data_IF_557325704564
#
_entry.id   IF_557325704564
#
_cell.length_a   1.000
_cell.length_b   1.000
_cell.length_c   1.000
_cell.angle_alpha   90.00
_cell.angle_beta   90.00
_cell.angle_gamma   90.00
#
_symmetry.space_group_name_H-M   'P 1'
#
loop_
_entity.id
_entity.type
_entity.pdbx_description
1 polymer ?
#
# COMPACT_ATOMS: atom_id res chain seq x y z
N UNK A 1 30.59 18.13 31.42
CA UNK A 1 29.57 19.14 30.39
C UNK A 1 28.30 18.89 31.24
N UNK A 2 27.47 19.89 30.78
CA UNK A 2 25.99 19.48 31.33
C UNK A 2 25.61 18.53 30.62
N UNK A 3 24.44 17.15 31.54
CA UNK A 3 23.77 16.54 30.77
C UNK A 3 22.49 16.53 31.24
N UNK A 4 21.54 16.87 30.45
CA UNK A 4 20.02 17.10 30.66
C UNK A 4 19.40 15.92 30.17
N UNK A 5 18.44 15.52 31.08
CA UNK A 5 17.33 14.09 31.29
C UNK A 5 16.34 14.56 30.96
N UNK A 6 15.65 14.99 30.26
CA UNK A 6 13.93 14.70 29.76
C UNK A 6 13.22 14.21 30.79
N UNK A 7 12.17 15.00 31.40
CA UNK A 7 10.84 13.93 31.87
C UNK A 7 10.52 13.14 31.09
N UNK A 8 10.16 12.85 30.23
CA UNK A 8 9.59 11.76 28.93
C UNK A 8 10.64 10.48 29.04
N UNK A 9 12.00 10.90 28.99
CA UNK A 9 12.94 9.73 29.43
C UNK A 9 13.49 8.98 30.55
N UNK A 10 12.68 9.97 31.50
CA UNK A 10 12.84 9.09 32.83
C UNK A 10 11.62 8.57 33.28
N UNK A 11 10.19 9.21 32.71
CA UNK A 11 8.78 8.48 33.04
C UNK A 11 9.40 7.00 31.69
N UNK A 12 9.74 6.53 30.62
CA UNK A 12 10.14 5.47 29.78
C UNK A 12 11.09 4.67 30.79
N UNK A 13 12.45 5.43 31.33
CA UNK A 13 13.14 4.34 32.03
C UNK A 13 12.64 3.42 32.63
N UNK A 14 11.63 4.61 33.70
CA UNK A 14 10.43 3.88 35.01
C UNK A 14 9.96 2.69 34.63
N UNK A 15 9.15 2.66 33.35
CA UNK A 15 8.91 1.77 32.34
C UNK A 15 9.73 0.55 31.86
N UNK A 16 10.71 0.91 31.91
CA UNK A 16 11.51 -0.54 30.86
C UNK A 16 12.00 -1.21 31.90
N UNK A 17 12.36 -1.15 33.56
CA UNK A 17 12.67 -2.06 34.38
C UNK A 17 12.99 -1.27 35.54
N UNK A 18 13.21 -1.88 36.44
CA UNK A 18 13.86 -1.23 38.13
C UNK A 18 15.17 -1.26 38.31
N UNK A 19 15.96 -1.66 37.38
CA UNK A 19 17.43 -0.84 37.10
C UNK A 19 17.80 -0.26 36.09
N UNK A 20 16.69 0.17 35.75
CA UNK A 20 17.28 1.13 33.64
C UNK A 20 16.96 2.42 34.79
N UNK A 21 16.43 3.24 35.53
CA UNK A 21 16.64 4.70 35.86
C UNK A 21 17.85 4.85 36.43
N UNK A 22 18.56 4.18 37.50
CA UNK A 22 20.13 3.42 37.81
C UNK A 22 20.74 3.95 36.49
N UNK A 23 20.96 2.72 35.68
CA UNK A 23 21.62 2.56 34.17
C UNK A 23 21.89 3.72 33.92
N UNK A 24 20.53 4.59 33.48
CA UNK A 24 20.36 6.22 32.39
C UNK A 24 21.21 7.02 33.96
N UNK A 25 21.21 7.32 34.85
CA UNK A 25 22.11 7.78 35.91
C UNK A 25 23.32 7.67 35.59
N UNK A 26 23.87 6.63 35.64
CA UNK A 26 25.03 6.31 35.71
C UNK A 26 25.97 6.42 33.92
N UNK A 27 25.48 6.43 33.15
CA UNK A 27 25.46 6.80 31.72
C UNK A 27 25.77 8.18 31.89
N UNK A 28 24.58 8.90 32.63
CA UNK A 28 24.81 10.54 32.11
C UNK A 28 25.60 11.13 33.16
N UNK A 29 26.28 9.97 33.82
CA UNK A 29 27.64 10.46 34.58
C UNK A 29 28.77 10.41 34.21
N UNK A 30 28.93 9.31 33.19
CA UNK A 30 30.16 9.19 32.09
C UNK A 30 29.93 9.82 31.14
N UNK A 31 28.95 10.35 30.71
CA UNK A 31 29.02 11.32 29.79
C UNK A 31 29.17 12.64 30.08
N UNK A 32 29.06 12.86 31.19
CA UNK A 32 29.20 14.23 31.99
C UNK A 32 31.11 14.09 31.77
N UNK A 33 31.99 13.25 32.09
CA UNK A 33 32.99 12.98 32.10
C UNK A 33 33.90 12.62 30.71
N UNK A 34 32.89 12.02 29.82
CA UNK A 34 34.03 11.84 28.61
C UNK A 34 32.33 12.09 27.93
N UNK A 35 32.19 12.98 26.94
CA UNK A 35 31.56 13.55 25.92
C UNK A 35 31.09 12.59 24.87
N UNK A 36 32.60 12.14 24.42
CA UNK A 36 32.80 11.28 23.33
C UNK A 36 32.17 9.94 23.90
N UNK A 37 31.75 9.68 24.37
CA UNK A 37 31.77 8.44 25.14
C UNK A 37 30.10 7.80 24.15
N UNK A 38 30.44 6.78 23.35
CA UNK A 38 29.57 6.08 22.14
C UNK A 38 29.71 5.75 21.08
N UNK A 39 28.69 5.37 20.14
CA UNK A 39 29.20 5.42 18.70
C UNK A 39 27.91 6.00 18.17
N UNK A 40 28.35 6.59 16.35
CA UNK A 40 27.16 7.47 15.71
C UNK A 40 25.98 6.21 15.53
N UNK A 41 24.69 6.88 15.59
CA UNK A 41 23.42 6.13 15.87
C UNK A 41 23.52 6.40 14.23
N UNK A 42 22.51 5.33 13.66
CA UNK A 42 21.83 5.43 12.24
C UNK A 42 20.99 6.56 12.03
N UNK A 43 20.66 7.74 13.26
CA UNK A 43 19.81 8.75 13.69
C UNK A 43 20.44 10.16 13.27
N UNK A 44 20.52 10.96 12.49
CA UNK A 44 21.02 12.22 12.06
C UNK A 44 22.08 12.97 13.13
N UNK A 45 22.98 13.23 13.82
CA UNK A 45 23.46 14.34 15.21
C UNK A 45 23.29 13.20 16.35
N UNK A 46 22.55 12.05 16.27
CA UNK A 46 22.91 10.97 17.56
C UNK A 46 23.57 10.79 17.83
N UNK A 47 24.45 10.43 19.05
CA UNK A 47 25.32 9.09 19.37
C UNK A 47 24.79 8.38 20.26
N UNK A 48 25.19 7.08 20.48
CA UNK A 48 24.47 5.85 21.01
C UNK A 48 25.40 5.07 21.93
N UNK A 49 25.35 5.25 23.30
CA UNK A 49 25.62 4.22 23.95
C UNK A 49 25.05 2.77 24.37
N UNK A 50 25.51 1.32 24.47
CA UNK A 50 24.93 0.55 24.84
C UNK A 50 25.16 0.21 26.60
N UNK A 51 23.97 -0.45 27.05
CA UNK A 51 24.20 -1.66 28.25
C UNK A 51 23.86 -2.98 28.20
N UNK A 52 24.87 -3.55 28.65
CA UNK A 52 24.69 -4.93 28.28
C UNK A 52 23.54 -5.20 29.37
N UNK A 53 22.69 -6.80 29.49
CA UNK A 53 21.59 -7.68 29.95
C UNK A 53 22.59 -7.71 31.25
N UNK A 54 23.91 -7.97 31.40
CA UNK A 54 24.42 -7.98 32.57
C UNK A 54 25.31 -7.27 33.35
N UNK A 55 25.33 -6.38 33.29
CA UNK A 55 25.95 -5.20 33.84
C UNK A 55 25.39 -4.20 35.01
N UNK A 56 24.00 -4.40 35.43
CA UNK A 56 23.27 -4.12 36.21
C UNK A 56 21.78 -4.47 36.37
N UNK A 57 21.68 -5.23 37.91
CA UNK A 57 20.86 -5.96 38.23
C UNK A 57 19.43 -5.24 37.77
N UNK A 58 18.49 -6.21 37.23
CA UNK A 58 16.98 -5.84 36.51
C UNK A 58 17.11 -4.91 35.59
N UNK A 59 18.28 -5.12 35.25
CA UNK A 59 18.02 -3.64 33.81
C UNK A 59 18.66 -4.78 32.83
N UNK A 60 17.57 -4.68 31.61
CA UNK A 60 17.71 -5.36 30.33
C UNK A 60 18.95 -4.58 29.64
N UNK A 61 19.12 -5.12 28.63
CA UNK A 61 20.20 -4.20 27.29
C UNK A 61 19.56 -3.67 27.31
N UNK A 62 19.99 -2.16 26.55
CA UNK A 62 19.63 -0.98 26.68
C UNK A 62 20.59 -0.19 25.77
N UNK A 63 19.64 0.46 24.90
CA UNK A 63 20.77 1.47 24.16
C UNK A 63 20.23 2.80 24.31
N UNK A 64 21.01 4.02 24.78
CA UNK A 64 20.67 5.35 24.86
C UNK A 64 21.34 6.32 23.87
N UNK A 65 20.02 6.75 23.70
CA UNK A 65 20.27 7.84 22.58
C UNK A 65 20.61 9.42 22.93
N UNK A 66 21.45 9.96 22.70
CA UNK A 66 21.58 11.24 23.20
C UNK A 66 22.58 12.65 21.97
N UNK A 67 22.09 13.91 22.14
CA UNK A 67 22.89 14.92 21.24
C UNK A 67 23.78 15.23 21.90
N UNK A 68 25.06 15.93 21.60
CA UNK A 68 25.91 16.72 21.92
C UNK A 68 25.70 17.83 21.25
N UNK A 69 25.81 19.12 21.78
CA UNK A 69 26.02 20.24 21.53
C UNK A 69 27.35 20.78 22.55
N UNK A 70 28.07 22.01 21.99
CA UNK A 70 28.73 22.41 22.52
C UNK A 70 29.65 22.83 23.73
N UNK A 71 27.86 22.92 24.56
CA UNK A 71 28.26 23.30 26.34
C UNK A 71 27.52 22.37 27.30
N UNK A 72 26.53 21.39 26.42
CA UNK A 72 25.49 20.66 27.28
C UNK A 72 24.95 19.16 26.05
N UNK A 73 25.09 17.94 26.96
CA UNK A 73 24.39 17.01 26.53
C UNK A 73 23.11 16.79 26.64
N UNK A 74 22.11 16.19 25.72
CA UNK A 74 20.83 16.07 26.07
C UNK A 74 20.42 14.20 25.49
N UNK A 75 20.13 13.97 26.34
CA UNK A 75 19.50 12.30 26.47
C UNK A 75 17.94 12.65 25.48
N UNK A 76 17.83 12.01 24.46
CA UNK A 76 16.81 11.78 23.62
C UNK A 76 15.96 10.69 23.63
N UNK A 77 16.71 9.33 24.15
CA UNK A 77 15.76 8.11 24.36
C UNK A 77 16.09 7.13 24.84
N UNK A 78 16.10 5.64 25.25
CA UNK A 78 16.38 4.60 25.88
C UNK A 78 14.98 3.95 24.88
N UNK A 79 16.01 2.80 24.41
CA UNK A 79 15.15 1.75 24.14
C UNK A 79 16.53 0.22 24.58
N UNK A 80 15.67 -0.87 24.25
CA UNK A 80 15.80 -2.08 24.37
C UNK A 80 16.86 -2.62 23.74
N UNK A 81 18.40 -2.65 23.61
CA UNK A 81 19.28 -3.67 23.12
C UNK A 81 19.18 -4.67 22.38
N UNK A 82 18.63 -5.54 21.26
CA UNK A 82 18.32 -6.62 20.95
C UNK A 82 19.82 -7.16 20.94
N UNK A 83 20.11 -8.57 21.66
CA UNK A 83 21.72 -9.41 21.90
C UNK A 83 21.53 -9.52 20.40
N UNK A 84 23.06 -9.41 20.20
CA UNK A 84 23.84 -9.22 18.89
C UNK A 84 24.31 -10.86 19.08
N UNK A 85 23.81 -11.42 18.08
CA UNK A 85 23.93 -13.09 17.78
C UNK A 85 25.68 -12.96 17.23
N UNK A 86 26.59 -13.97 17.61
CA UNK A 86 27.78 -14.39 17.87
C UNK A 86 28.59 -13.95 16.14
N UNK A 87 29.58 -13.63 15.88
CA UNK A 87 29.68 -13.48 14.29
C UNK A 87 30.02 -14.99 13.58
N UNK A 88 29.39 -15.08 13.01
CA UNK A 88 29.86 -16.37 11.50
C UNK A 88 31.33 -15.70 10.83
N UNK A 89 31.74 -16.93 10.25
CA UNK A 89 33.17 -16.29 9.49
C UNK A 89 33.22 -15.71 8.58
N UNK A 90 33.95 -14.54 8.16
CA UNK A 90 34.04 -13.37 7.05
C UNK A 90 33.40 -14.85 5.67
N UNK A 91 32.09 -13.60 5.62
CA UNK A 91 31.47 -13.96 4.17
C UNK A 91 31.72 -12.37 3.88
N UNK A 92 31.77 -12.91 2.38
CA UNK A 92 32.37 -11.26 1.23
C UNK A 92 31.10 -10.62 1.49
N UNK A 93 31.73 -9.23 1.38
CA UNK A 93 31.30 -7.72 1.52
C UNK A 93 30.01 -7.79 1.22
N UNK A 94 28.83 -7.82 2.41
CA UNK A 94 27.68 -7.47 1.84
C UNK A 94 27.28 -6.11 2.10
N UNK A 95 27.20 -6.14 0.82
CA UNK A 95 26.52 -4.59 0.21
C UNK A 95 25.90 -3.76 1.42
N UNK A 96 25.19 -3.14 1.70
CA UNK A 96 24.19 -2.12 2.52
C UNK A 96 22.73 -3.08 1.42
N UNK A 97 21.67 -3.48 2.14
CA UNK A 97 20.62 -4.47 1.90
C UNK A 97 19.96 -2.52 1.63
N UNK A 98 19.82 -2.33 -0.09
CA UNK A 98 18.70 -2.46 -0.88
C UNK A 98 18.28 -3.65 -1.50
N UNK A 99 17.03 -3.96 -1.40
CA UNK A 99 16.70 -4.95 -2.27
C UNK A 99 15.10 -5.49 -1.78
N UNK A 100 14.61 -6.27 -0.67
CA UNK A 100 13.73 -6.40 -0.27
C UNK A 100 12.41 -6.46 -0.90
N UNK A 101 11.96 -4.85 -0.76
CA UNK A 101 10.98 -3.89 -1.23
C UNK A 101 10.94 -3.84 -2.81
N UNK A 102 12.48 -3.81 -2.80
CA UNK A 102 12.68 -2.90 -4.55
C UNK A 102 12.65 -4.82 -5.41
N UNK A 103 12.77 -5.99 -4.79
CA UNK A 103 12.36 -7.23 -5.42
C UNK A 103 11.43 -7.64 -5.37
N UNK A 104 10.66 -7.11 -4.43
CA UNK A 104 9.27 -7.38 -4.39
C UNK A 104 8.60 -6.99 -5.05
N UNK A 105 8.22 -5.34 -5.01
CA UNK A 105 8.12 -4.48 -6.25
C UNK A 105 8.61 -4.66 -7.71
N UNK A 106 9.86 -5.38 -7.71
CA UNK A 106 10.06 -5.43 -9.39
C UNK A 106 9.26 -7.07 -9.50
N UNK A 107 9.03 -7.76 -8.15
CA UNK A 107 8.01 -8.85 -8.70
C UNK A 107 6.86 -8.95 -8.85
N UNK A 108 5.78 -7.98 -8.21
CA UNK A 108 4.47 -7.76 -8.27
C UNK A 108 4.56 -6.73 -9.86
N UNK A 109 5.70 -5.73 -10.07
CA UNK A 109 5.38 -5.41 -11.18
C UNK A 109 5.84 -6.46 -12.43
N UNK A 110 6.70 -7.52 -12.56
CA UNK A 110 6.18 -8.93 -13.56
C UNK A 110 4.87 -9.29 -13.30
N UNK A 111 4.58 -9.74 -12.17
CA UNK A 111 3.21 -10.26 -12.31
C UNK A 111 1.83 -9.50 -12.66
N UNK A 112 1.77 -8.34 -12.56
CA UNK A 112 0.59 -7.33 -13.47
C UNK A 112 1.13 -7.39 -14.64
N UNK A 113 2.40 -7.29 -14.99
CA UNK A 113 3.06 -7.12 -16.65
C UNK A 113 2.02 -8.67 -17.73
N UNK A 114 2.48 -9.89 -17.01
CA UNK A 114 1.76 -10.42 -17.60
C UNK A 114 0.67 -11.28 -17.34
N UNK A 115 0.43 -11.07 -16.15
CA UNK A 115 -1.26 -11.18 -16.08
C UNK A 115 -1.94 -10.28 -16.82
N UNK A 116 -1.92 -8.74 -17.02
CA UNK A 116 -2.34 -8.13 -18.39
C UNK A 116 -1.93 -8.37 -19.89
N UNK A 117 -0.87 -8.77 -19.76
CA UNK A 117 -0.50 -9.79 -21.39
C UNK A 117 -1.58 -10.80 -21.62
N UNK A 118 -1.82 -11.91 -20.53
CA UNK A 118 -2.33 -12.68 -21.07
C UNK A 118 -4.01 -12.67 -21.67
N UNK A 119 -4.52 -11.15 -20.56
CA UNK A 119 -5.84 -10.71 -20.55
C UNK A 119 -6.52 -10.60 -22.13
N UNK A 120 -5.06 -9.35 -22.42
CA UNK A 120 -5.14 -8.94 -23.70
C UNK A 120 -4.42 -9.74 -25.26
N UNK A 121 -3.93 -10.79 -24.93
CA UNK A 121 -3.83 -11.61 -25.84
C UNK A 121 -5.05 -12.54 -26.40
N UNK A 122 -5.82 -13.12 -25.28
CA UNK A 122 -6.81 -13.42 -25.30
C UNK A 122 -8.03 -12.83 -25.83
N UNK A 123 -7.80 -11.36 -25.18
CA UNK A 123 -9.38 -10.21 -26.30
C UNK A 123 -8.64 -10.02 -27.44
N UNK A 124 -7.34 -10.16 -27.95
CA UNK A 124 -7.50 -9.89 -29.08
C UNK A 124 -7.58 -10.87 -30.26
N UNK A 125 -7.55 -12.23 -29.45
CA UNK A 125 -8.26 -13.18 -30.30
C UNK A 125 -9.56 -14.24 -30.12
N UNK A 126 -10.56 -13.22 -29.46
CA UNK A 126 -11.53 -14.40 -28.82
C UNK A 126 -12.40 -12.90 -28.62
N UNK A 127 -12.61 -12.02 -28.65
CA UNK A 127 -12.72 -10.48 -28.03
C UNK A 127 -12.35 -8.97 -28.75
N UNK A 128 -12.29 -9.41 -30.59
CA UNK A 128 -11.33 -7.91 -30.97
C UNK A 128 -12.23 -6.73 -30.29
N UNK A 129 -13.19 -6.34 -30.18
CA UNK A 129 -14.18 -5.17 -29.90
C UNK A 129 -13.52 -4.61 -28.69
N UNK A 130 -13.30 -5.81 -27.99
CA UNK A 130 -13.32 -5.74 -26.80
C UNK A 130 -11.86 -5.28 -26.24
N UNK A 131 -11.10 -5.66 -27.08
CA UNK A 131 -9.70 -5.41 -27.32
C UNK A 131 -9.48 -4.04 -27.88
N UNK A 132 -9.82 -4.15 -28.61
CA UNK A 132 -10.43 -2.40 -29.34
C UNK A 132 -10.63 -1.47 -28.31
N UNK A 133 -11.32 -1.63 -27.43
CA UNK A 133 -12.05 -0.66 -26.43
C UNK A 133 -10.96 -0.18 -25.90
N UNK A 134 -9.42 -0.97 -25.25
CA UNK A 134 -8.37 -1.02 -24.25
C UNK A 134 -8.09 0.60 -24.72
N UNK A 135 -7.77 1.77 -24.04
CA UNK A 135 -7.15 2.78 -24.31
C UNK A 135 -5.59 2.30 -24.17
N UNK A 136 -5.21 2.89 -24.64
CA UNK A 136 -3.42 3.00 -25.02
C UNK A 136 -2.39 3.29 -23.47
N UNK A 137 -1.36 2.52 -23.47
CA UNK A 137 -0.67 2.45 -22.09
C UNK A 137 -0.34 4.65 -21.84
N UNK A 138 -0.56 5.43 -21.06
CA UNK A 138 0.08 6.10 -19.70
C UNK A 138 1.36 6.22 -19.91
N UNK A 139 1.90 7.68 -20.27
CA UNK A 139 3.28 7.60 -20.36
C UNK A 139 3.78 8.19 -18.65
N UNK A 140 4.90 8.39 -18.27
CA UNK A 140 5.74 8.10 -17.24
C UNK A 140 5.26 9.49 -16.36
N UNK A 141 4.99 10.14 -17.17
CA UNK A 141 4.54 12.22 -16.85
C UNK A 141 3.28 12.48 -16.72
N UNK A 142 2.64 11.31 -17.57
CA UNK A 142 0.99 11.63 -17.05
C UNK A 142 0.61 10.92 -15.84
N UNK A 143 1.09 9.54 -15.55
CA UNK A 143 1.69 9.42 -13.99
C UNK A 143 1.88 10.00 -12.62
N UNK A 144 2.89 10.64 -13.08
CA UNK A 144 3.65 11.50 -11.78
C UNK A 144 2.87 12.92 -12.02
N UNK A 145 2.12 13.56 -12.77
CA UNK A 145 0.94 14.54 -12.81
C UNK A 145 -0.09 13.73 -12.18
N UNK A 146 -0.68 12.78 -12.22
CA UNK A 146 -2.04 12.03 -11.34
C UNK A 146 -1.59 11.81 -9.85
N UNK A 147 -0.13 11.73 -9.55
CA UNK A 147 0.51 11.36 -8.44
C UNK A 147 0.43 12.87 -7.74
N UNK A 148 0.93 13.97 -8.08
CA UNK A 148 0.69 15.10 -7.94
C UNK A 148 -0.58 15.83 -7.96
N UNK A 149 -1.57 15.25 -8.27
CA UNK A 149 -2.95 15.20 -8.04
C UNK A 149 -4.21 15.06 -6.62
N UNK A 150 -3.62 13.43 -6.61
CA UNK A 150 -3.77 12.58 -5.52
C UNK A 150 -3.25 13.15 -4.74
N UNK A 151 -2.09 13.27 -4.56
CA UNK A 151 -1.36 13.51 -2.97
C UNK A 151 -0.95 12.14 -2.87
N UNK A 152 -0.75 11.02 -3.72
CA UNK A 152 -0.62 10.11 -2.95
C UNK A 152 0.58 9.48 -4.36
N UNK A 153 1.45 8.62 -3.77
CA UNK A 153 2.68 7.73 -4.41
C UNK A 153 1.84 6.42 -4.95
N UNK A 154 1.97 6.36 -6.34
CA UNK A 154 1.32 5.29 -7.00
C UNK A 154 1.96 3.89 -6.42
N UNK A 155 1.22 2.82 -6.40
CA UNK A 155 1.56 1.97 -6.30
C UNK A 155 2.11 1.18 -7.06
N UNK A 156 2.99 0.18 -7.28
CA UNK A 156 3.70 -0.16 -8.58
C UNK A 156 2.78 -1.05 -9.28
N UNK A 157 1.99 -1.73 -8.89
CA UNK A 157 0.87 -2.42 -9.52
C UNK A 157 0.31 -1.44 -9.90
N UNK A 158 -0.55 -0.23 -9.68
CA UNK A 158 -0.97 0.64 -10.55
C UNK A 158 -0.13 1.28 -11.88
N UNK A 159 0.84 1.83 -11.18
CA UNK A 159 1.84 2.08 -11.95
C UNK A 159 2.34 1.59 -13.30
N UNK A 160 2.35 0.08 -13.33
CA UNK A 160 2.61 -1.02 -14.07
C UNK A 160 1.21 -1.33 -14.92
N UNK A 161 0.19 -1.18 -14.44
CA UNK A 161 -0.99 -1.50 -15.08
C UNK A 161 -1.49 -0.44 -15.85
N UNK A 162 -1.44 0.77 -15.92
CA UNK A 162 -1.74 2.31 -16.53
C UNK A 162 -0.57 2.47 -17.56
N UNK A 163 0.99 2.18 -17.55
CA UNK A 163 1.77 1.93 -18.54
C UNK A 163 1.61 1.25 -19.38
N UNK A 164 0.50 0.07 -18.98
CA UNK A 164 -0.02 -0.79 -20.08
C UNK A 164 -1.37 -0.57 -20.87
N UNK A 165 -2.25 0.03 -20.05
CA UNK A 165 -3.45 0.31 -20.44
C UNK A 165 -3.84 2.05 -19.73
N UNK A 166 -4.66 2.64 -20.34
CA UNK A 166 -5.04 4.12 -19.42
C UNK A 166 -6.38 3.96 -19.65
N UNK A 167 -6.78 2.63 -18.87
CA UNK A 167 -8.47 2.14 -18.82
C UNK A 167 -9.20 1.67 -19.79
N UNK A 168 -10.68 1.23 -20.14
CA UNK A 168 -11.28 0.34 -20.40
C UNK A 168 -12.46 1.29 -20.81
N UNK A 169 -12.97 1.52 -22.04
CA UNK A 169 -13.54 2.56 -22.59
C UNK A 169 -14.67 1.41 -22.74
N UNK A 170 -14.93 0.17 -22.70
CA UNK A 170 -15.93 -0.88 -22.87
C UNK A 170 -16.06 -1.23 -24.75
N UNK A 171 -16.49 -2.25 -24.93
CA UNK A 171 -17.18 -2.60 -25.62
C UNK A 171 -19.32 -3.08 -26.12
N UNK A 172 -19.79 -1.90 -26.79
CA UNK A 172 -21.33 -2.17 -26.33
C UNK A 172 -21.60 -1.85 -24.81
N UNK A 173 -20.70 -0.96 -23.75
CA UNK A 173 -20.89 -1.18 -22.57
C UNK A 173 -20.72 -2.10 -21.53
N UNK A 174 -20.02 -2.82 -21.87
CA UNK A 174 -18.99 -4.06 -21.49
C UNK A 174 -17.88 -3.27 -21.36
N UNK A 175 -17.59 -3.73 -19.86
CA UNK A 175 -16.25 -3.53 -19.40
C UNK A 175 -15.24 -5.08 -19.63
N UNK A 176 -13.92 -5.30 -19.64
CA UNK A 176 -13.51 -6.04 -20.05
C UNK A 176 -13.35 -7.08 -18.73
N UNK A 177 -13.33 -6.22 -17.32
CA UNK A 177 -13.08 -7.44 -15.75
C UNK A 177 -14.22 -8.16 -15.60
N UNK A 178 -14.19 -9.24 -14.54
CA UNK A 178 -15.07 -9.89 -14.33
C UNK A 178 -16.47 -8.99 -13.87
N UNK A 179 -17.91 -9.52 -13.62
CA UNK A 179 -18.59 -8.63 -13.07
C UNK A 179 -19.05 -7.59 -14.72
N UNK A 180 -18.42 -7.41 -15.49
CA UNK A 180 -18.33 -6.27 -16.58
C UNK A 180 -17.85 -5.13 -16.12
N UNK A 181 -16.92 -4.92 -15.82
CA UNK A 181 -16.34 -3.88 -14.47
C UNK A 181 -15.17 -3.82 -15.26
N UNK A 182 -15.30 -2.08 -15.74
CA UNK A 182 -14.10 -1.51 -16.21
C UNK A 182 -12.83 -0.62 -15.78
N UNK A 183 -11.51 -1.22 -15.94
CA UNK A 183 -10.73 -0.21 -15.89
C UNK A 183 -10.66 1.26 -16.13
N UNK A 184 -10.73 2.20 -14.31
CA UNK A 184 -11.05 3.65 -14.80
C UNK A 184 -9.83 4.14 -15.65
N UNK A 185 -10.61 5.04 -16.46
CA UNK A 185 -9.27 6.39 -16.79
C UNK A 185 -8.93 6.75 -16.08
N UNK A 186 -7.29 7.74 -16.37
CA UNK A 186 -6.63 8.36 -14.95
C UNK A 186 -7.63 9.68 -14.61
N UNK A 187 -8.28 10.32 -15.69
CA UNK A 187 -9.11 11.47 -15.22
C UNK A 187 -10.76 11.20 -14.33
N UNK A 188 -11.21 10.06 -14.63
CA UNK A 188 -12.33 9.34 -13.97
C UNK A 188 -11.88 9.23 -12.56
N UNK A 189 -10.50 8.20 -12.34
CA UNK A 189 -9.61 7.91 -11.45
C UNK A 189 -9.37 9.40 -10.49
N UNK A 190 -9.45 10.79 -10.97
CA UNK A 190 -8.74 11.60 -10.21
C UNK A 190 -10.01 12.15 -9.87
N UNK A 191 -11.22 12.78 -11.02
CA UNK A 191 -12.44 12.86 -10.81
C UNK A 191 -13.23 12.53 -9.75
N UNK A 192 -13.31 11.11 -9.66
CA UNK A 192 -13.56 9.91 -8.26
C UNK A 192 -12.87 10.07 -6.80
N UNK A 193 -11.95 10.46 -7.24
CA UNK A 193 -10.75 10.46 -5.91
C UNK A 193 -11.40 11.86 -5.10
N UNK A 194 -11.27 12.88 -6.07
CA UNK A 194 -11.75 14.46 -5.49
C UNK A 194 -12.98 14.44 -5.18
N UNK A 195 -14.16 13.95 -5.36
CA UNK A 195 -15.41 14.14 -5.17
C UNK A 195 -15.62 13.09 -3.92
N UNK A 196 -14.66 12.21 -3.35
CA UNK A 196 -14.60 11.34 -2.77
C UNK A 196 -14.04 11.94 -1.32
N UNK A 197 -12.56 12.71 -1.53
CA UNK A 197 -12.19 13.73 -0.70
C UNK A 197 -12.58 15.05 -0.07
N UNK A 198 -13.86 15.45 -1.34
CA UNK A 198 -14.71 16.74 -0.92
C UNK A 198 -15.90 15.77 0.03
N UNK A 199 -16.28 14.80 -0.29
CA UNK A 199 -17.16 14.10 0.95
C UNK A 199 -16.68 13.82 1.69
N UNK A 200 -15.73 13.47 1.88
CA UNK A 200 -14.80 13.34 3.62
C UNK A 200 -15.00 14.30 4.62
N UNK A 201 -13.95 15.34 3.64
CA UNK A 201 -13.57 16.75 4.11
C UNK A 201 -15.02 18.12 4.82
N UNK A 202 -16.41 17.42 3.90
CA UNK A 202 -17.67 18.01 4.36
C UNK A 202 -18.30 16.97 5.70
N UNK A 203 -17.84 15.76 5.62
CA UNK A 203 -18.19 15.20 6.66
C UNK A 203 -17.74 15.25 7.71
N UNK A 204 -16.13 15.37 7.73
CA UNK A 204 -15.20 15.78 8.61
C UNK A 204 -15.70 17.35 9.67
N UNK A 205 -16.14 18.23 8.66
CA UNK A 205 -16.39 19.41 9.37
C UNK A 205 -18.14 19.24 10.24
N UNK A 206 -18.59 18.03 9.72
CA UNK A 206 -19.89 17.56 10.58
C UNK A 206 -19.26 17.31 11.91
N UNK A 207 -18.37 16.06 11.97
CA UNK A 207 -17.70 15.24 12.95
C UNK A 207 -16.80 15.65 13.67
N UNK A 208 -16.93 17.40 13.64
CA UNK A 208 -16.10 17.79 14.45
C UNK A 208 -16.52 18.34 15.92
N UNK A 209 -18.05 17.88 15.64
CA UNK A 209 -18.56 18.17 16.90
C UNK A 209 -18.80 16.80 17.84
N UNK A 210 -18.32 15.69 16.79
CA UNK A 210 -18.82 14.45 17.43
C UNK A 210 -17.75 13.65 17.81
N UNK A 211 -17.72 12.70 18.86
CA UNK A 211 -16.97 12.07 20.06
C UNK A 211 -15.89 10.86 18.71
N UNK A 212 -14.86 10.52 19.01
CA UNK A 212 -13.86 9.95 18.33
C UNK A 212 -14.82 8.35 17.60
N UNK A 213 -15.76 8.27 18.45
CA UNK A 213 -16.40 6.60 18.34
C UNK A 213 -17.69 6.66 17.50
N UNK A 214 -17.90 7.94 17.06
CA UNK A 214 -18.99 8.56 16.46
C UNK A 214 -18.82 8.63 15.06
N UNK A 215 -17.27 8.99 14.54
CA UNK A 215 -17.01 9.71 13.30
C UNK A 215 -16.74 8.36 12.54
N UNK A 216 -17.86 8.93 11.39
CA UNK A 216 -17.67 8.03 10.14
C UNK A 216 -16.74 8.23 9.22
N UNK A 217 -16.01 7.48 8.65
CA UNK A 217 -14.84 7.84 7.55
C UNK A 217 -15.73 7.46 6.42
N UNK A 218 -15.63 7.92 5.44
CA UNK A 218 -16.40 8.07 4.07
C UNK A 218 -15.53 7.49 3.05
N UNK A 219 -14.20 8.01 3.28
CA UNK A 219 -12.82 8.09 2.35
C UNK A 219 -11.42 8.07 3.01
N UNK A 220 -10.90 7.00 3.07
CA UNK A 220 -9.36 7.29 2.91
C UNK A 220 -8.39 7.79 2.23
N UNK A 221 -7.40 8.60 2.51
CA UNK A 221 -6.81 9.68 1.50
C UNK A 221 -5.46 8.33 0.88
N UNK A 222 -5.65 7.13 1.42
CA UNK A 222 -4.91 6.57 0.70
C UNK A 222 -5.60 5.52 -0.19
N UNK A 223 -7.01 5.30 -0.31
CA UNK A 223 -7.89 4.51 -1.84
C UNK A 223 -7.81 5.42 -2.56
N UNK A 224 -7.29 4.41 -3.63
CA UNK A 224 -7.48 5.02 -4.93
C UNK A 224 -8.30 4.02 -5.93
N UNK A 225 -9.72 5.22 -6.41
CA UNK A 225 -11.22 4.01 -6.98
C UNK A 225 -10.04 3.57 -8.37
N UNK A 226 -10.21 2.84 -8.82
CA UNK A 226 -9.16 1.79 -9.87
C UNK A 226 -10.34 1.13 -10.67
N UNK A 227 -10.94 0.47 -10.56
CA UNK A 227 -12.14 -0.26 -11.64
C UNK A 227 -13.88 0.50 -10.99
N UNK A 228 -14.49 0.69 -12.09
CA UNK A 228 -15.60 1.24 -12.47
C UNK A 228 -16.84 0.42 -12.39
N UNK A 229 -17.91 -0.38 -12.03
CA UNK A 229 -18.86 -0.71 -12.28
C UNK A 229 -19.33 -1.13 -13.36
N UNK A 230 -19.07 -0.15 -14.40
CA UNK A 230 -19.23 -0.29 -15.91
C UNK A 230 -18.26 0.91 -16.22
N UNK A 231 -17.73 0.99 -17.89
CA UNK A 231 -17.37 2.29 -18.19
C UNK A 231 -18.44 3.37 -18.23
N UNK A 232 -19.60 3.28 -18.39
CA UNK A 232 -20.28 3.88 -18.11
C UNK A 232 -20.70 5.08 -16.72
N UNK A 233 -20.93 3.71 -15.82
CA UNK A 233 -21.05 3.69 -14.62
C UNK A 233 -19.81 3.40 -13.23
N UNK A 234 -19.57 5.45 -12.97
CA UNK A 234 -18.68 5.07 -11.74
C UNK A 234 -19.30 5.40 -10.34
N UNK A 235 -20.44 5.10 -10.30
CA UNK A 235 -21.24 5.24 -9.42
C UNK A 235 -20.74 3.73 -8.01
N UNK A 236 -19.71 3.12 -7.97
CA UNK A 236 -19.52 1.94 -7.60
C UNK A 236 -18.22 0.86 -8.56
N UNK A 237 -17.62 0.70 -7.62
CA UNK A 237 -16.25 -0.48 -7.77
C UNK A 237 -15.78 -1.00 -7.03
N UNK A 238 -14.18 -0.86 -7.50
CA UNK A 238 -13.19 -1.69 -6.56
C UNK A 238 -12.07 -0.17 -6.44
N UNK A 239 -12.12 0.29 -5.31
CA UNK A 239 -10.37 0.49 -4.92
C UNK A 239 -8.93 -0.06 -4.57
N UNK A 240 -8.32 0.35 -4.94
CA UNK A 240 -6.49 -0.18 -4.42
C UNK A 240 -6.57 0.82 -2.87
N UNK A 241 -6.29 0.02 -2.24
CA UNK A 241 -5.46 0.93 -1.21
C UNK A 241 -4.33 1.06 -1.11
N UNK A 242 -3.13 1.91 -1.37
CA UNK A 242 -2.23 2.17 -1.03
C UNK A 242 -1.12 1.80 0.18
N UNK A 243 -2.11 1.89 1.14
CA UNK A 243 -1.17 1.45 2.65
C UNK A 243 -1.25 0.04 2.50
N UNK A 244 -2.00 -0.69 2.08
CA UNK A 244 -2.57 -2.05 2.28
C UNK A 244 -2.07 -3.08 1.29
N UNK A 245 -2.02 -2.67 0.06
CA UNK A 245 -1.67 -3.17 -1.30
C UNK A 245 -3.28 -3.86 -1.77
N UNK A 246 -4.23 -3.45 -1.14
CA UNK A 246 -5.68 -4.91 -0.90
C UNK A 246 -6.81 -3.99 -2.00
N UNK A 247 -7.32 -4.34 -2.68
CA UNK A 247 -8.52 -3.77 -2.98
C UNK A 247 -9.85 -3.85 -2.28
N UNK A 248 -10.87 -2.95 -2.24
CA UNK A 248 -11.77 -3.06 -1.32
C UNK A 248 -13.06 -2.79 -2.62
N UNK A 249 -13.89 -2.71 -2.02
CA UNK A 249 -15.60 -2.16 -2.59
C UNK A 249 -15.62 -1.05 -2.50
N UNK A 250 -15.53 -0.07 -3.66
CA UNK A 250 -16.71 1.48 -3.09
C UNK A 250 -17.67 2.02 -3.87
N UNK A 251 -18.69 2.10 -3.04
CA UNK A 251 -19.97 2.96 -3.97
C UNK A 251 -20.04 4.39 -3.69
N UNK A 252 -20.90 4.78 -4.15
CA UNK A 252 -21.41 6.30 -4.12
C UNK A 252 -22.39 6.47 -2.74
N UNK A 253 -22.49 5.47 -1.84
CA UNK A 253 -23.18 5.37 -1.10
C UNK A 253 -22.06 5.42 0.20
N UNK A 254 -21.98 5.33 1.52
CA UNK A 254 -21.19 5.33 2.67
C UNK A 254 -21.06 3.29 2.86
N UNK A 255 -20.34 3.12 3.00
CA UNK A 255 -20.07 1.75 3.31
C UNK A 255 -19.65 0.91 4.23
N UNK A 256 -20.37 0.13 4.85
CA UNK A 256 -19.77 -0.52 6.02
C UNK A 256 -18.53 -1.06 5.76
N UNK A 257 -17.80 -0.78 6.86
CA UNK A 257 -15.97 -1.28 7.06
C UNK A 257 -15.73 -2.83 6.52
N UNK A 258 -15.20 -2.98 6.02
CA UNK A 258 -14.15 -4.09 5.77
C UNK A 258 -14.59 -5.64 4.64
N UNK A 259 -14.31 -5.42 3.54
CA UNK A 259 -14.22 -6.33 2.92
C UNK A 259 -12.76 -6.24 2.33
N UNK A 260 -11.52 -6.04 2.56
CA UNK A 260 -10.30 -6.18 2.01
C UNK A 260 -10.20 -7.91 0.74
N UNK A 261 -10.59 -7.32 -0.16
CA UNK A 261 -10.88 -8.48 -1.58
C UNK A 261 -9.15 -8.42 -1.43
N UNK A 262 -8.94 -9.16 -2.33
CA UNK A 262 -7.34 -9.76 -3.26
C UNK A 262 -6.80 -8.54 -3.70
N UNK A 263 -5.68 -9.13 -3.64
CA UNK A 263 -4.40 -7.76 -4.46
C UNK A 263 -4.67 -7.77 -6.12
N UNK A 264 -4.21 -6.64 -6.10
CA UNK A 264 -4.78 -6.16 -7.43
C UNK A 264 -3.64 -7.70 -8.61
N UNK A 265 -2.72 -7.73 -8.14
CA UNK A 265 -2.31 -9.04 -8.65
C UNK A 265 -3.13 -10.29 -8.97
N UNK A 266 -3.60 -10.70 -7.99
CA UNK A 266 -4.26 -11.75 -7.89
C UNK A 266 -5.56 -11.66 -8.64
N UNK A 267 -6.49 -10.35 -8.34
CA UNK A 267 -7.06 -10.12 -9.16
C UNK A 267 -7.11 -10.56 -10.78
N UNK A 268 -5.86 -9.88 -11.36
CA UNK A 268 -6.21 -9.98 -13.09
C UNK A 268 -5.46 -11.13 -13.16
N UNK A 269 -4.72 -11.97 -12.13
CA UNK A 269 -3.97 -13.60 -12.20
C UNK A 269 -5.14 -14.35 -12.24
N UNK A 270 -6.14 -14.39 -11.78
CA UNK A 270 -7.77 -15.36 -11.81
C UNK A 270 -8.66 -14.36 -12.85
N UNK A 271 -8.62 -13.53 -13.04
CA UNK A 271 -8.81 -12.89 -14.50
C UNK A 271 -8.80 -13.43 -15.76
N UNK A 272 -7.17 -13.39 -15.78
CA UNK A 272 -6.60 -14.45 -16.99
C UNK A 272 -7.08 -15.75 -16.73
N UNK A 273 -6.80 -16.65 -16.15
CA UNK A 273 -6.95 -17.84 -15.85
C UNK A 273 -8.66 -18.07 -16.36
N UNK A 274 -9.52 -17.65 -15.64
CA UNK A 274 -10.91 -17.74 -16.13
C UNK A 274 -11.45 -17.41 -17.41
N UNK A 275 -10.28 -16.56 -18.54
CA UNK A 275 -10.47 -16.22 -20.46
C UNK A 275 -9.58 -17.27 -20.37
N UNK A 276 -8.74 -18.13 -20.25
CA UNK A 276 -8.00 -18.93 -20.75
C UNK A 276 -8.30 -20.58 -20.78
N UNK A 277 -9.21 -20.96 -19.56
CA UNK A 277 -9.66 -21.80 -19.17
C UNK A 277 -11.27 -21.92 -18.41
N UNK A 278 -12.13 -21.36 -19.19
CA UNK A 278 -13.51 -21.22 -19.17
C UNK A 278 -14.40 -21.86 -18.45
N UNK A 279 -13.69 -23.35 -18.73
CA UNK A 279 -14.85 -24.06 -18.38
C UNK A 279 -14.49 -24.55 -16.81
N UNK A 280 -13.24 -23.98 -16.07
CA UNK A 280 -12.92 -23.63 -14.86
C UNK A 280 -12.85 -22.90 -14.09
N UNK A 281 -13.64 -21.80 -14.24
CA UNK A 281 -13.39 -20.58 -14.22
C UNK A 281 -14.66 -20.81 -12.38
N UNK A 282 -13.88 -20.06 -10.92
CA UNK A 282 -14.60 -19.96 -10.46
C UNK A 282 -16.01 -18.89 -9.39
N UNK A 283 -15.57 -17.98 -10.35
CA UNK A 283 -15.81 -16.78 -9.47
C UNK A 283 -16.69 -16.39 -11.25
N UNK A 284 -16.69 -15.79 -11.98
CA UNK A 284 -17.24 -15.23 -12.79
C UNK A 284 -17.00 -16.34 -14.59
N UNK A 285 -18.55 -15.70 -15.17
CA UNK A 285 -17.72 -17.31 -16.17
C UNK A 285 -17.61 -16.13 -17.78
N UNK A 286 -16.77 -16.02 -18.60
CA UNK A 286 -16.24 -15.28 -19.55
C UNK A 286 -17.41 -16.05 -20.75
N UNK A 287 -18.01 -15.09 -22.02
CA UNK A 287 -18.19 -15.25 -22.97
C UNK A 287 -18.65 -14.53 -23.85
N UNK A 288 -19.23 -14.21 -24.85
CA UNK A 288 -19.06 -13.83 -26.21
C UNK A 288 -20.55 -12.93 -26.23
N UNK A 289 -21.01 -11.44 -26.20
CA UNK A 289 -22.06 -11.12 -27.16
C UNK A 289 -21.67 -10.70 -27.84
N UNK A 290 -22.67 -10.52 -29.67
CA UNK A 290 -21.71 -9.55 -30.56
C UNK A 290 -20.43 -9.59 -30.64
N UNK A 291 -19.63 -10.51 -30.05
CA UNK A 291 -18.08 -10.37 -30.55
C UNK A 291 -17.30 -9.97 -29.32
N UNK A 292 -17.97 -8.84 -28.72
CA UNK A 292 -17.80 -8.36 -27.37
C UNK A 292 -17.43 -9.47 -25.87
N UNK A 293 -16.34 -9.22 -25.05
CA UNK A 293 -16.26 -10.34 -23.84
C UNK A 293 -17.63 -9.95 -23.06
N UNK A 294 -18.53 -10.61 -22.72
CA UNK A 294 -19.36 -10.25 -21.76
C UNK A 294 -19.39 -11.22 -20.16
N UNK A 295 -19.24 -10.66 -19.14
CA UNK A 295 -18.87 -11.74 -17.96
C UNK A 295 -20.30 -11.98 -17.41
N UNK A 296 -20.86 -13.62 -16.98
CA UNK A 296 -22.25 -13.76 -16.77
C UNK A 296 -22.63 -13.33 -15.92
N UNK A 297 -22.25 -12.68 -14.31
CA UNK A 297 -22.72 -12.13 -13.70
C UNK A 297 -23.58 -10.97 -13.90
N UNK A 298 -22.73 -10.29 -14.51
CA UNK A 298 -23.36 -9.24 -15.07
C UNK A 298 -24.35 -8.92 -16.13
N UNK A 299 -24.73 -9.75 -16.69
CA UNK A 299 -25.75 -9.83 -17.66
C UNK A 299 -26.72 -9.49 -17.35
N UNK A 300 -27.69 -8.86 -17.65
CA UNK A 300 -29.04 -8.78 -17.70
C UNK A 300 -29.98 -10.36 -18.22
N UNK A 301 -30.66 -10.65 -17.03
CA UNK A 301 -31.18 -12.49 -17.38
C UNK A 301 -32.11 -11.95 -18.30
N UNK A 302 -32.63 -11.03 -19.07
CA UNK A 302 -33.35 -11.24 -20.32
C UNK A 302 -32.68 -11.03 -21.49
N UNK A 303 -30.78 -10.88 -21.20
CA UNK A 303 -30.13 -10.89 -22.58
C UNK A 303 -29.36 -12.15 -22.17
N UNK A 304 -29.42 -12.68 -21.82
CA UNK A 304 -28.47 -14.17 -21.16
C UNK A 304 -28.48 -15.25 -22.59
N UNK A 305 -29.45 -15.28 -23.29
CA UNK A 305 -29.71 -15.76 -24.74
C UNK A 305 -29.00 -15.79 -25.64
N UNK A 306 -28.54 -14.67 -25.66
CA UNK A 306 -27.24 -14.07 -26.83
C UNK A 306 -26.21 -14.39 -26.35
N UNK A 307 -26.12 -14.63 -25.18
CA UNK A 307 -24.44 -15.09 -24.72
C UNK A 307 -24.20 -16.51 -25.05
N UNK A 308 -22.49 -16.81 -25.52
CA UNK A 308 -22.11 -17.57 -25.53
C UNK A 308 -21.06 -17.54 -25.06
N UNK A 309 -20.80 -18.91 -24.32
CA UNK A 309 -19.60 -19.28 -23.48
C UNK A 309 -18.70 -19.70 -24.38
N UNK A 310 -17.33 -18.53 -24.08
CA UNK A 310 -16.23 -18.99 -25.09
C UNK A 310 -15.39 -20.41 -24.39
N UNK A 311 -15.38 -20.99 -25.30
CA UNK A 311 -14.70 -22.74 -25.38
C UNK A 311 -13.35 -22.51 -25.53
N UNK A 312 -11.88 -23.36 -24.66
CA UNK A 312 -11.52 -23.35 -25.12
C UNK A 312 -10.11 -24.21 -26.31
#
# INVERSE_FOLDING_TARGET
MDVEIPQDVRDTATRLGGGVPYALKAVAGQLADDPDLGHPSGLPGILSVRIEDDVIEDCPALAIGYIREPDRIQIRFLTLARPVEAPEPVAEQEEPEPRADLVTEATTARQVADAWRRITYWLQRHAPDSYAALRPGADLGVLAALEGELGIRLPVELRVLWTLTEGDDGADGWGCLPGNMALMNLADVAHRYRLKMDAQANLGTHNADHSEDERITVWEATRIPVIALSPADNTMGLYLDAATGYLGPWSRYDEPPGEELDTLVTYLEETADMLEAPALATRDKPGLVGGALVWLSGIDPAHEHHWQAVTS
#
